data_IF_306526987243
#
_entry.id   IF_306526987243
#
_cell.length_a   1.000
_cell.length_b   1.000
_cell.length_c   1.000
_cell.angle_alpha   90.00
_cell.angle_beta   90.00
_cell.angle_gamma   90.00
#
_symmetry.space_group_name_H-M   'P 1'
#
loop_
_entity.id
_entity.type
_entity.pdbx_description
1 polymer ?
#
# COMPACT_ATOMS: atom_id res chain seq x y z
N UNK A 1 3.76 -3.30 -15.57
CA UNK A 1 4.08 -2.19 -14.91
C UNK A 1 3.30 -1.93 -13.48
N UNK A 2 4.31 -1.75 -12.34
CA UNK A 2 2.96 -1.05 -11.33
C UNK A 2 2.03 -0.23 -11.35
N UNK A 3 0.94 -0.38 -11.01
CA UNK A 3 -0.28 0.41 -11.10
C UNK A 3 -1.03 0.43 -9.87
N UNK A 4 -1.21 1.56 -9.50
CA UNK A 4 -1.67 2.10 -7.65
C UNK A 4 -3.34 2.65 -8.46
N UNK A 5 -4.56 1.89 -7.54
CA UNK A 5 -5.63 2.30 -7.74
C UNK A 5 -6.28 2.88 -6.78
N UNK A 6 -6.69 3.97 -5.95
CA UNK A 6 -7.34 4.48 -4.99
C UNK A 6 -8.98 4.55 -5.09
N UNK A 7 -9.65 3.84 -4.31
CA UNK A 7 -11.62 3.93 -4.29
C UNK A 7 -11.39 4.31 -2.84
N UNK A 8 -13.09 4.88 -2.72
CA UNK A 8 -13.73 5.13 -1.57
C UNK A 8 -15.19 4.04 -1.43
N UNK A 9 -14.98 3.81 -0.58
CA UNK A 9 -16.30 2.30 -0.63
C UNK A 9 -17.39 2.16 0.81
N UNK A 10 -18.42 1.94 1.22
CA UNK A 10 -19.16 1.90 2.09
C UNK A 10 -18.04 0.78 3.06
N UNK A 11 -18.54 1.15 4.49
CA UNK A 11 -17.51 0.34 5.45
C UNK A 11 -18.55 -0.58 6.28
N UNK A 12 -18.83 -1.28 4.66
CA UNK A 12 -20.26 -2.71 5.74
C UNK A 12 -19.15 -4.01 5.46
N UNK A 13 -19.87 -5.05 5.92
CA UNK A 13 -19.43 -6.39 5.79
C UNK A 13 -20.16 -6.64 4.23
N UNK A 14 -18.48 -7.25 3.90
CA UNK A 14 -19.15 -8.26 2.24
C UNK A 14 -18.47 -6.65 1.03
N UNK A 15 -18.28 -5.84 1.51
CA UNK A 15 -17.86 -4.64 0.28
C UNK A 15 -16.16 -5.08 -0.31
N UNK A 16 -15.63 -5.21 0.53
CA UNK A 16 -14.30 -5.31 0.70
C UNK A 16 -14.24 -6.29 -0.67
N UNK A 17 -15.24 -7.67 -0.09
CA UNK A 17 -14.73 -9.18 -1.01
C UNK A 17 -15.42 -8.89 -2.43
N UNK A 18 -16.46 -8.08 -2.52
CA UNK A 18 -16.92 -7.36 -3.71
C UNK A 18 -15.78 -7.25 -4.61
N UNK A 19 -15.18 -6.01 -4.16
CA UNK A 19 -13.68 -5.76 -4.98
C UNK A 19 -13.22 -6.93 -4.98
N UNK A 20 -12.66 -7.35 -4.35
CA UNK A 20 -11.27 -8.57 -4.56
C UNK A 20 -12.16 -9.45 -5.29
N UNK A 21 -13.55 -10.16 -5.34
CA UNK A 21 -14.02 -10.81 -6.19
C UNK A 21 -14.04 -10.54 -7.29
N UNK A 22 -14.30 -9.22 -7.70
CA UNK A 22 -14.10 -8.92 -9.09
C UNK A 22 -12.51 -8.91 -10.03
N UNK A 23 -11.36 -8.73 -9.03
CA UNK A 23 -10.30 -9.07 -9.76
C UNK A 23 -10.00 -10.60 -9.89
N UNK A 24 -10.42 -11.26 -8.99
CA UNK A 24 -9.97 -12.63 -8.92
C UNK A 24 -10.83 -13.22 -10.12
N UNK A 25 -12.08 -12.88 -10.35
CA UNK A 25 -12.73 -13.23 -11.36
C UNK A 25 -12.02 -12.95 -13.05
N UNK A 26 -11.80 -12.07 -12.54
CA UNK A 26 -10.90 -11.47 -14.59
C UNK A 26 -9.23 -11.82 -14.32
N UNK A 27 -8.98 -12.66 -13.64
CA UNK A 27 -7.39 -13.15 -13.28
C UNK A 27 -6.60 -12.18 -13.46
N UNK A 28 -7.28 -10.66 -12.63
CA UNK A 28 -6.12 -9.74 -12.10
C UNK A 28 -5.52 -10.22 -10.83
N UNK A 29 -4.13 -9.92 -10.25
CA UNK A 29 -3.95 -10.23 -9.34
C UNK A 29 -3.61 -8.67 -8.47
N UNK A 30 -3.82 -8.88 -7.07
CA UNK A 30 -3.23 -7.83 -6.41
C UNK A 30 -2.33 -7.74 -5.42
N UNK A 31 -1.26 -7.26 -5.37
CA UNK A 31 0.42 -6.88 -5.51
C UNK A 31 0.24 -6.57 -3.89
N UNK A 32 -1.00 -5.18 -3.48
CA UNK A 32 -1.19 -4.89 -2.17
C UNK A 32 -2.42 -4.47 -2.22
N UNK A 33 -3.04 -4.29 -0.64
CA UNK A 33 -4.27 -4.00 -0.56
C UNK A 33 -3.91 -3.33 0.92
N UNK A 34 -4.21 -2.19 1.08
CA UNK A 34 -4.62 -1.30 2.33
C UNK A 34 -6.12 -0.87 2.11
N UNK A 35 -6.44 -1.20 3.18
CA UNK A 35 -8.31 -0.72 3.72
C UNK A 35 -7.93 0.24 5.12
N UNK A 36 -8.85 1.28 5.04
CA UNK A 36 -8.90 1.60 6.57
C UNK A 36 -10.28 3.21 6.48
N UNK A 37 -10.95 3.09 7.52
CA UNK A 37 -11.74 3.99 7.52
C UNK A 37 -11.67 5.23 7.32
N UNK A 38 -12.39 6.03 7.07
CA UNK A 38 -12.08 7.30 6.62
C UNK A 38 -12.38 8.67 8.18
N UNK A 39 -12.63 9.56 7.89
CA UNK A 39 -13.24 10.59 8.68
C UNK A 39 -14.47 10.28 9.02
N UNK A 40 -15.35 9.83 8.12
CA UNK A 40 -16.96 9.25 7.82
C UNK A 40 -16.44 8.01 8.30
N UNK A 41 -16.83 7.14 9.41
CA UNK A 41 -16.86 6.13 9.96
C UNK A 41 -17.74 5.17 8.85
N UNK A 42 -18.69 5.82 8.14
CA UNK A 42 -19.50 4.67 7.08
C UNK A 42 -18.66 4.22 5.90
N UNK A 43 -17.83 5.31 5.72
CA UNK A 43 -16.00 5.29 4.28
C UNK A 43 -15.47 4.39 4.71
N UNK A 44 -14.71 3.74 3.51
CA UNK A 44 -13.20 3.02 4.40
C UNK A 44 -12.52 3.62 2.90
N UNK A 45 -11.58 4.03 2.58
CA UNK A 45 -10.46 4.34 1.80
C UNK A 45 -9.83 3.01 1.49
N UNK A 46 -9.51 2.41 0.20
CA UNK A 46 -8.77 1.01 -0.28
C UNK A 46 -8.09 1.63 -1.31
N UNK A 47 -6.31 1.59 -0.97
CA UNK A 47 -5.46 1.40 -2.09
C UNK A 47 -5.20 0.12 -2.19
N UNK A 48 -4.85 0.07 -3.60
CA UNK A 48 -4.15 -1.11 -4.28
C UNK A 48 -3.05 -0.86 -5.15
N UNK A 49 -2.55 -2.19 -5.54
CA UNK A 49 -1.62 -2.00 -6.83
C UNK A 49 -1.86 -2.93 -7.36
N UNK A 50 -1.59 -3.06 -8.66
CA UNK A 50 -1.57 -4.10 -9.56
C UNK A 50 -0.53 -4.24 -10.46
N UNK A 51 -0.46 -4.75 -11.23
CA UNK A 51 0.31 -5.31 -12.19
C UNK A 51 -0.24 -5.28 -13.80
N UNK A 52 -0.01 -4.32 -14.68
CA UNK A 52 -0.62 -4.29 -15.84
C UNK A 52 -0.66 -2.84 -16.96
N UNK A 53 -0.85 -3.25 -18.12
CA UNK A 53 -0.94 -1.73 -18.57
C UNK A 53 -2.15 -0.91 -18.39
N UNK A 54 -1.60 0.25 -19.83
CA UNK A 54 -3.14 1.26 -18.90
C UNK A 54 -4.56 0.90 -19.32
N UNK A 55 -4.59 0.41 -20.47
CA UNK A 55 -5.86 -0.66 -21.24
C UNK A 55 -6.82 -1.20 -19.92
N UNK A 56 -5.87 -2.13 -19.33
CA UNK A 56 -6.06 -3.52 -17.91
C UNK A 56 -6.71 -2.05 -17.19
N UNK A 57 -5.51 -1.60 -16.65
CA UNK A 57 -6.18 -0.31 -15.30
C UNK A 57 -7.60 -0.20 -15.82
N UNK A 58 -7.71 0.70 -17.24
CA UNK A 58 -8.70 1.48 -17.06
C UNK A 58 -9.83 0.67 -17.53
N UNK A 59 -9.53 -0.83 -18.01
CA UNK A 59 -10.97 -1.63 -17.52
C UNK A 59 -11.39 -2.19 -15.84
N UNK A 60 -10.34 -1.92 -15.42
CA UNK A 60 -10.12 -2.30 -13.48
C UNK A 60 -11.15 -1.36 -13.31
N UNK A 61 -10.97 -0.11 -13.55
CA UNK A 61 -11.23 1.29 -13.08
C UNK A 61 -12.74 1.49 -13.09
N UNK A 62 -13.26 1.04 -14.49
CA UNK A 62 -14.69 0.98 -14.79
C UNK A 62 -15.65 -0.15 -14.31
N UNK A 63 -15.06 -1.35 -14.44
CA UNK A 63 -15.85 -2.31 -13.46
C UNK A 63 -15.58 -2.16 -11.78
N UNK A 64 -14.53 -1.18 -11.12
CA UNK A 64 -14.43 -1.16 -9.33
C UNK A 64 -16.22 0.22 -9.77
N UNK A 65 -16.08 0.98 -10.30
CA UNK A 65 -17.00 1.96 -10.15
C UNK A 65 -18.95 1.59 -10.55
N UNK A 66 -18.77 0.28 -11.19
CA UNK A 66 -19.96 -0.45 -11.50
C UNK A 66 -20.38 -1.19 -9.86
N UNK A 67 -19.29 -1.39 -9.07
CA UNK A 67 -19.92 -2.04 -7.73
C UNK A 67 -20.44 -0.96 -6.35
N UNK A 68 -21.89 -1.37 -6.38
CA UNK A 68 -22.73 -0.50 -5.26
C UNK A 68 -22.52 -0.28 -4.73
N UNK A 69 -20.98 -0.75 -3.68
CA UNK A 69 -20.61 -0.23 -2.61
C UNK A 69 -19.54 0.62 -2.73
N UNK A 70 -19.09 0.82 -4.20
CA UNK A 70 -17.84 1.88 -4.28
C UNK A 70 -18.90 3.31 -4.61
N UNK A 71 -18.08 4.34 -3.51
CA UNK A 71 -18.21 5.56 -4.11
C UNK A 71 -17.76 6.86 -5.24
N UNK A 72 -16.46 5.78 -5.54
CA UNK A 72 -15.63 6.72 -6.11
C UNK A 72 -14.27 6.03 -6.22
N UNK A 73 -14.01 6.11 -7.42
CA UNK A 73 -12.60 5.13 -8.17
C UNK A 73 -11.75 6.23 -8.50
N UNK A 74 -10.47 6.15 -8.43
CA UNK A 74 -8.98 6.87 -9.25
C UNK A 74 -8.04 5.97 -9.58
N UNK A 75 -7.77 5.74 -10.90
CA UNK A 75 -6.71 5.57 -10.96
C UNK A 75 -5.26 6.70 -10.72
N UNK A 76 -4.67 6.05 -9.30
CA UNK A 76 -3.73 7.11 -9.05
C UNK A 76 -2.18 7.44 -10.23
N UNK A 77 -2.13 6.43 -10.81
CA UNK A 77 -1.33 5.91 -11.91
C UNK A 77 -1.25 6.75 -13.32
N UNK A 78 -2.33 7.61 -13.17
CA UNK A 78 -2.71 8.20 -14.53
C UNK A 78 -1.98 10.42 -14.16
N UNK A 79 -1.49 10.43 -13.24
CA UNK A 79 -1.06 11.51 -13.05
C UNK A 79 0.19 11.42 -12.04
N UNK A 80 0.85 12.63 -11.43
CA UNK A 80 1.37 12.77 -10.47
C UNK A 80 1.00 12.57 -9.31
N UNK A 81 1.40 11.04 -7.91
CA UNK A 81 0.77 10.96 -7.18
C UNK A 81 2.08 10.75 -5.90
N UNK A 82 1.58 10.72 -4.42
CA UNK A 82 2.35 10.70 -3.25
C UNK A 82 2.57 8.84 -3.06
N UNK A 83 3.34 8.48 -2.86
CA UNK A 83 3.28 6.66 -2.81
C UNK A 83 4.26 6.77 -1.18
N UNK A 84 3.62 6.28 -0.40
CA UNK A 84 4.36 6.00 1.10
C UNK A 84 3.72 4.55 1.42
N UNK A 85 4.71 3.47 1.82
CA UNK A 85 4.86 2.09 2.41
C UNK A 85 5.23 2.45 3.34
N UNK A 86 4.76 1.43 4.70
CA UNK A 86 5.52 1.63 5.97
C UNK A 86 6.24 -0.27 6.07
N UNK A 87 7.55 0.33 6.60
CA UNK A 87 7.90 -1.32 6.52
C UNK A 87 8.73 -1.54 7.79
N UNK A 88 8.57 -2.51 8.81
CA UNK A 88 9.39 -2.96 10.06
C UNK A 88 10.11 -4.02 9.22
N UNK A 89 11.44 -3.92 10.03
CA UNK A 89 11.84 -4.92 9.91
C UNK A 89 13.14 -5.16 11.31
N UNK A 90 13.14 -6.42 11.70
CA UNK A 90 13.75 -7.17 12.88
C UNK A 90 14.82 -7.97 12.45
N UNK A 91 15.99 -7.39 13.51
CA UNK A 91 17.29 -7.95 13.43
C UNK A 91 17.37 -8.56 14.68
N UNK A 92 18.54 -9.71 14.94
CA UNK A 92 19.80 -9.82 16.05
C UNK A 92 20.30 -8.36 16.43
N UNK A 93 20.55 -8.03 17.22
CA UNK A 93 20.88 -6.48 17.83
C UNK A 93 22.38 -7.24 18.05
N UNK A 94 22.99 -8.18 18.03
CA UNK A 94 24.02 -8.51 17.85
C UNK A 94 25.33 -8.05 16.39
N UNK A 95 24.00 -8.49 15.19
CA UNK A 95 24.42 -8.19 13.85
C UNK A 95 23.55 -7.61 12.95
N UNK A 96 23.12 -6.28 13.98
CA UNK A 96 22.02 -5.21 13.54
C UNK A 96 22.91 -4.28 12.59
N UNK A 97 22.76 -4.19 11.36
CA UNK A 97 23.39 -3.33 10.61
C UNK A 97 23.72 -1.30 10.80
N UNK A 98 23.95 -1.11 11.76
CA UNK A 98 24.08 0.21 12.38
C UNK A 98 24.15 1.86 11.18
N UNK A 99 25.72 0.92 10.22
CA UNK A 99 25.70 2.07 9.47
C UNK A 99 24.30 2.54 8.07
N UNK A 100 23.48 1.33 8.03
CA UNK A 100 22.42 1.26 7.08
C UNK A 100 21.53 2.14 7.45
N UNK A 101 20.97 2.34 9.23
CA UNK A 101 20.38 2.82 9.56
C UNK A 101 20.36 3.53 10.55
N UNK A 102 21.35 4.46 10.41
CA UNK A 102 22.04 5.90 11.04
C UNK A 102 20.99 6.41 11.55
N UNK A 103 20.53 7.11 10.53
CA UNK A 103 19.22 8.05 10.69
C UNK A 103 17.56 7.09 10.90
N UNK A 104 17.44 5.98 11.10
CA UNK A 104 16.02 5.38 10.99
C UNK A 104 15.92 5.49 12.10
N UNK A 105 14.24 5.25 12.62
CA UNK A 105 13.80 5.13 13.75
C UNK A 105 13.67 3.67 14.40
N UNK A 106 14.45 3.66 15.68
CA UNK A 106 14.25 1.94 15.83
C UNK A 106 13.45 2.47 16.98
N UNK A 107 12.29 1.34 16.21
CA UNK A 107 11.00 1.33 17.44
C UNK A 107 11.21 0.17 18.38
N UNK A 108 11.99 -0.56 18.46
CA UNK A 108 12.26 -1.79 19.53
C UNK A 108 13.88 -2.37 19.75
N UNK A 109 14.16 -2.45 20.93
CA UNK A 109 15.60 -2.29 20.87
C UNK A 109 16.02 -3.17 22.63
N UNK A 110 16.65 -3.93 22.38
CA UNK A 110 16.85 -4.86 23.21
C UNK A 110 18.05 -5.57 23.50
N UNK A 111 18.53 -6.39 24.14
CA UNK A 111 19.66 -7.22 24.45
C UNK A 111 19.49 -8.10 23.04
N UNK A 112 18.37 -9.21 22.86
CA UNK A 112 18.52 -10.12 21.33
C UNK A 112 18.16 -9.40 20.57
N UNK A 113 17.07 -8.69 20.53
CA UNK A 113 16.33 -8.17 19.02
C UNK A 113 16.41 -6.30 19.06
N UNK A 114 17.13 -5.79 17.82
CA UNK A 114 16.82 -4.59 17.09
C UNK A 114 15.35 -4.86 16.17
N UNK A 115 14.64 -3.81 16.26
CA UNK A 115 14.10 -3.27 14.98
C UNK A 115 13.58 -1.82 14.44
N UNK A 116 13.69 -1.77 13.20
CA UNK A 116 13.25 -0.10 12.36
C UNK A 116 12.34 -0.36 11.89
N UNK A 117 11.96 0.69 12.01
CA UNK A 117 10.68 1.37 10.95
C UNK A 117 11.10 2.20 9.72
N UNK A 118 10.63 1.78 8.75
CA UNK A 118 11.06 3.02 7.52
C UNK A 118 10.20 3.22 6.64
N UNK A 119 10.00 4.64 6.53
CA UNK A 119 8.86 4.76 5.49
C UNK A 119 9.21 5.83 4.02
N UNK A 120 8.93 4.77 2.79
CA UNK A 120 8.71 5.43 2.13
C UNK A 120 8.73 5.00 0.75
N UNK A 121 8.66 5.48 -0.60
CA UNK A 121 7.86 4.86 -2.04
C UNK A 121 8.56 3.17 -2.24
N UNK A 122 7.89 2.50 -2.47
CA UNK A 122 7.50 1.02 -2.59
C UNK A 122 9.40 0.27 -3.51
N UNK A 123 9.36 1.15 -4.11
CA UNK A 123 10.48 1.01 -4.92
C UNK A 123 12.01 1.09 -4.19
N UNK A 124 12.47 2.27 -3.70
CA UNK A 124 12.95 2.11 -2.27
C UNK A 124 12.99 1.64 -1.07
N UNK A 125 11.87 0.40 -1.10
CA UNK A 125 11.73 -0.46 -0.15
C UNK A 125 12.21 -1.37 -0.48
N UNK A 126 11.92 -1.77 -1.86
CA UNK A 126 12.58 -2.92 -2.57
C UNK A 126 14.24 -2.80 -2.64
N UNK A 127 14.62 -1.59 -3.17
CA UNK A 127 16.10 -1.72 -2.98
C UNK A 127 16.63 -1.73 -1.78
N UNK A 128 16.33 -1.57 -0.71
CA UNK A 128 16.40 -1.85 0.60
C UNK A 128 16.82 -2.99 0.46
N UNK A 129 15.96 -3.61 0.54
CA UNK A 129 15.70 -5.06 0.88
C UNK A 129 16.67 -6.06 0.62
N UNK A 130 17.00 -5.51 -0.83
CA UNK A 130 18.24 -6.33 -1.51
C UNK A 130 19.36 -6.11 -0.91
N UNK A 131 19.70 -4.51 -0.59
CA UNK A 131 20.61 -4.06 0.23
C UNK A 131 21.18 -4.74 1.74
N UNK A 132 20.24 -5.36 2.59
CA UNK A 132 20.32 -5.91 3.61
C UNK A 132 20.12 -7.15 3.73
N UNK A 133 19.80 -8.20 2.62
CA UNK A 133 19.93 -9.51 2.27
C UNK A 133 21.09 -10.12 3.22
N UNK A 134 21.89 -9.47 3.04
CA UNK A 134 23.46 -10.07 3.48
C UNK A 134 23.78 -9.94 5.04
N UNK A 135 22.69 -9.29 5.85
CA UNK A 135 22.40 -8.51 6.92
C UNK A 135 21.51 -9.79 7.90
N UNK A 136 21.13 -10.96 7.01
CA UNK A 136 20.59 -11.46 7.86
C UNK A 136 18.82 -11.58 8.46
N UNK A 137 18.19 -10.62 8.18
CA UNK A 137 16.80 -9.98 8.91
C UNK A 137 16.17 -11.26 9.16
N UNK A 138 15.50 -11.60 10.61
CA UNK A 138 14.89 -12.65 10.94
C UNK A 138 13.50 -12.41 10.45
N UNK A 139 12.49 -10.90 10.75
CA UNK A 139 11.37 -10.85 9.61
C UNK A 139 12.03 -9.68 8.85
N UNK A 140 10.70 -9.51 8.25
CA UNK A 140 10.08 -7.98 7.58
C UNK A 140 8.77 -7.77 7.21
N UNK A 141 8.16 -6.96 7.60
CA UNK A 141 6.79 -6.73 6.98
C UNK A 141 6.61 -5.07 6.89
N UNK A 142 5.90 -5.72 5.39
CA UNK A 142 4.97 -4.36 5.14
C UNK A 142 3.75 -3.98 5.27
N UNK A 143 3.22 -2.43 4.68
CA UNK A 143 2.21 -2.56 5.41
C UNK A 143 1.21 -2.47 3.59
N UNK A 144 1.99 -2.47 2.60
CA UNK A 144 1.66 -2.30 1.74
C UNK A 144 1.29 -0.39 0.97
N UNK A 145 1.10 -0.18 0.37
CA UNK A 145 1.30 1.39 -0.26
C UNK A 145 0.24 2.20 -0.15
N UNK A 146 0.07 3.40 0.48
CA UNK A 146 -0.65 4.75 0.26
C UNK A 146 -0.29 5.65 -0.47
N UNK A 147 -1.74 5.82 -1.41
CA UNK A 147 -1.50 6.90 -2.43
C UNK A 147 -2.15 7.99 -2.18
N UNK A 148 -1.82 8.97 -2.71
CA UNK A 148 -2.94 10.12 -2.59
C UNK A 148 -2.46 11.05 -3.77
N UNK A 149 -3.18 11.72 -4.61
CA UNK A 149 -3.21 12.49 -5.70
C UNK A 149 -2.23 13.55 -5.32
N UNK A 150 -1.06 14.43 -6.32
CA UNK A 150 -0.40 15.61 -6.39
C UNK A 150 -1.40 16.48 -6.31
N UNK A 151 -2.40 16.79 -7.34
CA UNK A 151 -3.40 17.50 -7.82
C UNK A 151 -4.49 17.81 -6.51
N UNK A 152 -5.43 18.84 -6.70
CA UNK A 152 -6.70 19.25 -6.01
C UNK A 152 -7.78 17.80 -5.89
N UNK A 153 -7.86 16.79 -6.51
CA UNK A 153 -8.48 15.84 -6.75
C UNK A 153 -8.71 15.12 -5.57
N UNK A 154 -9.75 14.99 -4.66
CA UNK A 154 -9.62 14.40 -3.51
C UNK A 154 -10.94 13.40 -3.85
N UNK A 155 -10.48 12.18 -3.26
CA UNK A 155 -11.28 11.12 -2.88
C UNK A 155 -11.97 11.05 -1.33
N UNK A 156 -13.00 12.35 -1.66
CA UNK A 156 -14.04 12.23 -0.47
C UNK A 156 -15.03 12.61 -0.76
N UNK A 157 -15.85 12.49 0.05
CA UNK A 157 -17.56 13.00 -0.05
C UNK A 157 -17.82 14.78 0.35
N UNK A 158 -16.99 15.47 0.87
CA UNK A 158 -16.52 16.99 1.40
C UNK A 158 -16.28 17.60 0.41
N UNK A 159 -17.22 18.13 -0.11
CA UNK A 159 -16.85 19.31 -1.41
C UNK A 159 -16.80 20.74 -0.04
#
# INVERSE_FOLDING_TARGET
>A
MKRVIALLMENQPGALSRVVGLFSQRGYNIETLVVAPTTDPTLSRLTMSTEGDEQVVDQITKQLDKLIDVVMVTNLSSSEFVERELMLIKFKTESFPQNIFEDSNIVLKNDEITSVQIVGPSSELDELIKTIETNSPIEIVRSGSLGISSDHTSLSTEN
#
